data_IF_393963681237
#
_entry.id   IF_393963681237
#
_cell.length_a   1.000
_cell.length_b   1.000
_cell.length_c   1.000
_cell.angle_alpha   90.00
_cell.angle_beta   90.00
_cell.angle_gamma   90.00
#
_symmetry.space_group_name_H-M   'P 1'
#
loop_
_entity.id
_entity.type
_entity.pdbx_description
1 polymer ?
#
# COMPACT_ATOMS: atom_id res chain seq x y z
N UNK A 1 25.17 0.66 -0.79
CA UNK A 1 24.52 -0.18 -0.02
C UNK A 1 24.95 0.18 1.23
N UNK A 2 23.91 -0.12 2.26
CA UNK A 2 24.21 0.86 3.56
C UNK A 2 23.79 -0.30 4.67
N UNK A 3 24.61 -0.96 5.89
CA UNK A 3 24.50 -2.05 6.31
C UNK A 3 23.86 -1.22 7.76
N UNK A 4 23.14 -2.15 8.47
CA UNK A 4 22.79 -2.20 9.88
C UNK A 4 22.41 -3.07 10.81
N UNK A 5 23.03 -3.40 11.88
CA UNK A 5 23.13 -4.42 12.73
C UNK A 5 21.58 -4.22 13.51
N UNK A 6 21.42 -5.32 13.90
CA UNK A 6 20.16 -5.77 14.44
C UNK A 6 20.39 -5.98 16.04
N UNK A 7 20.55 -4.97 16.90
CA UNK A 7 20.47 -5.16 18.44
C UNK A 7 19.17 -4.79 19.22
N UNK A 8 19.40 -4.48 20.39
CA UNK A 8 18.01 -3.53 21.09
C UNK A 8 17.54 -2.32 20.01
N UNK A 9 18.71 -1.74 19.69
CA UNK A 9 18.42 -0.81 18.18
C UNK A 9 19.12 -1.14 17.01
N UNK A 10 18.39 -0.73 16.03
CA UNK A 10 18.94 -0.48 15.13
C UNK A 10 20.21 0.34 14.19
N UNK A 11 21.26 0.13 14.24
CA UNK A 11 22.88 0.67 14.16
C UNK A 11 23.59 0.49 13.20
N UNK A 12 23.74 1.57 12.56
CA UNK A 12 24.25 1.91 11.28
C UNK A 12 26.17 1.03 11.36
N UNK A 13 26.15 1.16 10.05
CA UNK A 13 27.52 0.32 10.04
C UNK A 13 28.03 0.87 8.61
N UNK A 14 29.75 0.93 8.65
CA UNK A 14 30.24 0.85 7.67
C UNK A 14 30.51 0.27 6.98
N UNK A 15 30.56 -1.52 7.27
CA UNK A 15 30.95 -2.56 6.16
C UNK A 15 30.13 -3.49 7.17
N UNK A 16 29.87 -4.82 6.41
CA UNK A 16 29.22 -6.07 7.06
C UNK A 16 29.40 -6.50 8.02
N UNK A 17 28.78 -6.65 9.24
CA UNK A 17 29.10 -7.28 10.21
C UNK A 17 29.12 -8.98 9.93
N UNK A 18 29.83 -9.30 11.05
CA UNK A 18 29.87 -11.11 11.31
C UNK A 18 28.66 -12.07 10.79
N UNK A 19 28.89 -13.06 10.27
CA UNK A 19 27.36 -13.49 9.49
C UNK A 19 26.83 -14.05 11.00
N UNK A 20 26.83 -14.46 12.07
CA UNK A 20 26.60 -14.93 13.51
C UNK A 20 25.47 -13.26 13.67
N UNK A 21 25.76 -12.06 13.38
CA UNK A 21 25.06 -10.47 13.87
C UNK A 21 24.16 -10.65 13.46
N UNK A 22 22.53 -10.75 13.46
CA UNK A 22 21.63 -10.18 12.73
C UNK A 22 21.90 -8.51 12.45
N UNK A 23 21.15 -8.65 10.77
CA UNK A 23 21.70 -7.61 10.26
C UNK A 23 20.89 -7.29 8.84
N UNK A 24 20.34 -5.68 8.94
CA UNK A 24 19.82 -5.42 7.92
C UNK A 24 21.04 -4.87 6.49
N UNK A 25 20.97 -4.98 5.13
CA UNK A 25 21.26 -4.47 3.67
C UNK A 25 20.20 -3.59 3.33
N UNK A 26 20.87 -2.83 2.84
CA UNK A 26 19.83 -1.90 2.01
C UNK A 26 20.68 -1.59 0.34
N UNK A 27 20.29 -2.26 -0.12
CA UNK A 27 20.64 -2.49 -1.90
C UNK A 27 19.99 -1.55 -2.54
N UNK A 28 20.33 -1.15 -4.03
CA UNK A 28 19.48 -0.52 -5.01
C UNK A 28 19.75 -1.81 -5.96
N UNK A 29 18.51 -1.52 -6.70
CA UNK A 29 18.50 -3.21 -7.47
C UNK A 29 19.53 -3.11 -8.41
N UNK A 30 20.69 -1.99 -9.01
CA UNK A 30 21.73 -2.12 -9.35
C UNK A 30 22.96 -2.57 -8.83
N UNK A 31 22.85 -2.23 -7.56
CA UNK A 31 23.70 -2.83 -6.31
C UNK A 31 23.35 -4.11 -6.77
N UNK A 32 22.12 -5.10 -6.21
CA UNK A 32 21.78 -6.51 -6.71
C UNK A 32 22.00 -7.15 -7.75
N UNK A 33 22.18 -6.37 -9.16
CA UNK A 33 22.17 -7.21 -10.20
C UNK A 33 23.62 -7.22 -10.08
N UNK A 34 24.78 -6.28 -9.51
CA UNK A 34 26.05 -7.01 -9.30
C UNK A 34 26.74 -7.75 -8.61
N UNK A 35 25.85 -8.89 -8.07
CA UNK A 35 25.58 -9.67 -7.11
C UNK A 35 27.03 -9.59 -6.31
N UNK A 36 26.42 -8.48 -5.14
CA UNK A 36 27.30 -8.17 -4.05
C UNK A 36 27.67 -9.48 -3.05
N UNK A 37 28.65 -9.86 -3.11
CA UNK A 37 29.23 -11.15 -2.54
C UNK A 37 28.96 -10.89 -0.41
N UNK A 38 27.75 -11.34 -0.62
CA UNK A 38 27.03 -11.36 1.10
C UNK A 38 27.30 -12.64 1.60
N UNK A 39 27.99 -12.52 2.58
CA UNK A 39 27.95 -14.07 3.21
C UNK A 39 27.38 -14.33 3.60
N UNK A 40 27.55 -15.77 2.69
CA UNK A 40 26.24 -16.94 3.54
C UNK A 40 24.96 -16.78 2.64
N UNK A 41 24.30 -15.63 1.90
CA UNK A 41 23.34 -15.07 1.01
C UNK A 41 23.42 -15.40 -0.78
N UNK A 42 24.93 -16.04 -1.47
CA UNK A 42 25.27 -16.39 -2.76
C UNK A 42 23.48 -16.76 -3.51
N UNK A 43 23.53 -18.19 -2.92
CA UNK A 43 21.92 -18.66 -3.75
C UNK A 43 20.99 -17.67 -3.10
N UNK A 44 20.48 -16.98 -2.25
CA UNK A 44 19.62 -16.70 -1.64
C UNK A 44 19.05 -15.54 -2.51
N UNK A 45 20.18 -14.38 -2.62
CA UNK A 45 20.49 -13.22 -3.29
C UNK A 45 20.02 -13.53 -5.10
N UNK A 46 20.06 -14.49 -5.69
CA UNK A 46 19.84 -14.65 -6.99
C UNK A 46 18.03 -14.83 -7.22
N UNK A 47 17.50 -15.11 -5.90
CA UNK A 47 15.87 -14.73 -5.96
C UNK A 47 15.32 -13.58 -5.33
N UNK A 48 16.67 -12.96 -4.99
CA UNK A 48 15.99 -11.62 -4.46
C UNK A 48 14.96 -10.72 -5.46
N UNK A 49 14.01 -10.43 -5.35
CA UNK A 49 13.42 -9.26 -6.55
C UNK A 49 13.68 -8.70 -6.48
N UNK A 50 14.44 -7.64 -7.74
CA UNK A 50 14.84 -6.39 -8.09
C UNK A 50 13.45 -5.30 -7.92
N UNK A 51 13.82 -4.03 -7.29
CA UNK A 51 12.73 -3.05 -6.84
C UNK A 51 12.14 -2.64 -8.35
N UNK A 52 12.78 -2.46 -9.16
CA UNK A 52 12.20 -1.96 -10.94
C UNK A 52 11.43 -3.29 -11.06
N UNK A 53 11.34 -4.56 -10.75
CA UNK A 53 10.87 -5.43 -11.38
C UNK A 53 9.44 -5.79 -10.85
N UNK A 54 9.20 -5.07 -9.88
CA UNK A 54 7.80 -5.45 -8.84
C UNK A 54 6.80 -4.66 -9.52
N UNK A 55 5.30 -5.65 -9.11
CA UNK A 55 4.40 -5.35 -9.97
C UNK A 55 3.27 -5.99 -8.98
N UNK A 56 3.40 -6.54 -8.04
CA UNK A 56 2.31 -7.32 -6.91
C UNK A 56 3.19 -7.43 -5.24
N UNK A 57 2.64 -7.16 -4.82
CA UNK A 57 2.58 -7.86 -3.30
C UNK A 57 2.49 -9.05 -2.91
N UNK A 58 4.02 -9.60 -2.73
CA UNK A 58 3.84 -11.14 -2.53
C UNK A 58 5.16 -11.71 -1.46
N UNK A 59 4.78 -12.80 -1.22
CA UNK A 59 5.90 -13.54 -0.07
C UNK A 59 6.09 -15.05 -0.60
N UNK A 60 7.20 -15.37 -0.54
CA UNK A 60 7.48 -16.81 -0.97
C UNK A 60 8.09 -17.49 -0.03
N UNK A 61 8.12 -18.55 0.78
CA UNK A 61 9.02 -19.44 1.46
C UNK A 61 9.74 -20.53 1.35
N UNK A 62 11.12 -20.32 1.39
CA UNK A 62 11.91 -21.62 1.35
C UNK A 62 11.85 -21.96 2.70
N UNK A 63 13.05 -23.38 2.11
CA UNK A 63 13.53 -24.07 3.09
C UNK A 63 14.44 -22.96 4.50
N UNK A 64 15.13 -22.05 4.02
CA UNK A 64 15.89 -21.31 4.55
C UNK A 64 16.35 -19.81 4.17
N UNK A 65 15.11 -19.11 3.40
CA UNK A 65 14.88 -17.78 3.56
C UNK A 65 13.43 -17.86 3.08
N UNK A 66 13.01 -16.69 3.43
CA UNK A 66 11.93 -15.99 2.62
C UNK A 66 12.13 -14.69 1.94
N UNK A 67 11.53 -14.90 0.65
CA UNK A 67 11.56 -13.85 0.25
C UNK A 67 10.28 -12.93 -0.86
N UNK A 68 10.19 -12.04 -1.29
CA UNK A 68 9.36 -10.92 -1.73
C UNK A 68 9.22 -10.19 -2.40
N UNK A 69 8.04 -9.32 -2.73
CA UNK A 69 8.27 -8.04 -3.41
C UNK A 69 7.01 -6.99 -2.05
N UNK A 70 7.14 -6.14 -1.69
CA UNK A 70 5.87 -5.08 -1.77
C UNK A 70 5.88 -3.91 -2.61
N UNK A 71 4.65 -3.43 -3.02
CA UNK A 71 4.71 -2.26 -4.06
C UNK A 71 3.14 -1.62 -3.18
N UNK A 72 3.80 -0.09 -3.33
CA UNK A 72 2.51 0.60 -2.17
C UNK A 72 2.18 1.62 -3.12
N UNK A 73 0.69 1.90 -2.35
CA UNK A 73 -0.39 2.59 -3.44
C UNK A 73 0.28 4.04 -3.53
N UNK A 74 1.22 5.18 -2.89
CA UNK A 74 1.52 5.32 -2.67
C UNK A 74 2.69 6.04 -4.11
N UNK A 75 2.95 7.55 -4.23
CA UNK A 75 3.85 7.68 -5.08
C UNK A 75 4.94 8.62 -4.79
N UNK A 76 6.53 8.88 -5.09
CA UNK A 76 7.51 9.44 -5.10
C UNK A 76 6.88 11.11 -4.98
N UNK A 77 7.76 11.97 -4.43
CA UNK A 77 6.81 13.47 -4.89
C UNK A 77 7.44 13.48 -6.27
N UNK A 78 8.27 13.14 -6.97
CA UNK A 78 8.95 12.86 -8.67
C UNK A 78 8.02 11.88 -9.41
N UNK A 79 6.84 11.40 -8.62
CA UNK A 79 6.01 10.46 -9.17
C UNK A 79 5.96 9.42 -9.25
N UNK A 80 7.21 8.07 -8.76
CA UNK A 80 7.56 7.41 -8.80
C UNK A 80 6.95 6.08 -7.88
N UNK A 81 6.27 5.53 -8.35
CA UNK A 81 5.36 4.21 -7.34
C UNK A 81 7.00 3.75 -6.71
N UNK A 82 6.47 3.88 -5.11
CA UNK A 82 6.85 2.76 -4.35
C UNK A 82 7.39 1.03 -4.37
N UNK A 83 8.38 0.82 -4.69
CA UNK A 83 8.65 -0.85 -4.78
C UNK A 83 9.52 -1.27 -4.16
N UNK A 84 9.16 -2.33 -3.52
CA UNK A 84 10.90 -2.73 -2.56
C UNK A 84 10.52 -4.45 -3.07
N UNK A 85 11.94 -4.41 -2.86
CA UNK A 85 12.58 -6.32 -2.61
C UNK A 85 12.48 -6.61 -1.63
N UNK A 86 12.48 -7.95 -1.20
CA UNK A 86 12.76 -7.80 0.05
C UNK A 86 13.44 -9.41 0.37
N UNK A 87 14.56 -9.73 1.09
CA UNK A 87 14.39 -11.28 1.59
C UNK A 87 15.12 -11.54 3.49
N UNK A 88 14.75 -12.58 3.39
CA UNK A 88 14.80 -12.14 5.25
C UNK A 88 16.03 -13.86 5.04
N UNK A 89 16.10 -13.97 5.92
CA UNK A 89 17.02 -15.07 6.46
C UNK A 89 17.33 -14.99 7.90
N UNK A 90 17.77 -16.12 8.35
CA UNK A 90 17.77 -15.77 10.09
C UNK A 90 18.64 -15.19 10.69
N UNK A 91 19.60 -14.75 10.01
CA UNK A 91 20.56 -13.65 10.32
C UNK A 91 20.75 -12.30 9.63
N UNK A 92 20.08 -12.25 8.34
CA UNK A 92 20.14 -10.96 7.32
C UNK A 92 18.56 -10.82 6.88
N UNK A 93 18.22 -9.50 6.79
CA UNK A 93 17.36 -8.88 6.02
C UNK A 93 18.04 -7.95 4.73
N UNK A 94 18.04 -8.36 3.52
CA UNK A 94 18.23 -7.82 2.37
C UNK A 94 16.97 -7.08 2.03
N UNK A 95 16.98 -5.57 1.91
CA UNK A 95 16.15 -4.59 1.40
C UNK A 95 16.84 -4.43 0.09
N UNK A 96 15.56 -4.14 -0.95
CA UNK A 96 15.76 -3.68 -2.41
C UNK A 96 15.30 -2.07 -2.57
N UNK A 97 15.57 -0.98 -2.98
CA UNK A 97 14.83 -0.05 -3.12
C UNK A 97 15.68 1.21 -3.76
N UNK A 98 15.09 1.38 -4.96
CA UNK A 98 15.88 1.91 -6.08
C UNK A 98 15.13 3.95 -5.64
N UNK A 99 14.34 4.39 -4.96
CA UNK A 99 13.50 5.30 -4.59
C UNK A 99 14.12 6.41 -3.62
N UNK A 100 14.75 5.71 -2.60
CA UNK A 100 15.26 5.95 -1.21
C UNK A 100 14.48 5.96 -0.08
N UNK A 101 13.23 5.41 -0.19
CA UNK A 101 12.16 5.40 0.77
C UNK A 101 12.82 4.75 2.05
N UNK A 102 12.99 3.46 1.64
CA UNK A 102 13.38 2.53 2.70
C UNK A 102 14.59 3.23 3.78
N UNK A 103 15.62 4.24 2.64
CA UNK A 103 16.64 4.33 3.52
C UNK A 103 16.31 5.66 4.64
N UNK A 104 15.36 6.68 4.28
CA UNK A 104 14.53 7.38 4.86
C UNK A 104 13.88 6.57 5.91
N UNK A 105 13.10 5.68 6.05
CA UNK A 105 12.59 4.77 6.97
C UNK A 105 13.36 4.33 7.96
N UNK A 106 14.19 3.74 7.75
CA UNK A 106 15.66 3.48 8.50
C UNK A 106 16.53 4.26 9.31
N UNK A 107 16.65 5.58 8.77
CA UNK A 107 16.96 6.58 9.83
C UNK A 107 16.47 7.06 10.45
N UNK A 108 15.06 7.09 10.04
CA UNK A 108 13.65 7.63 10.83
C UNK A 108 14.19 6.30 12.56
N UNK A 109 14.20 5.01 12.15
CA UNK A 109 13.92 3.74 13.21
C UNK A 109 15.39 4.26 13.80
N UNK A 110 16.61 4.80 13.28
CA UNK A 110 17.83 4.59 13.93
C UNK A 110 17.71 5.93 14.99
N UNK A 111 17.07 6.96 14.64
CA UNK A 111 17.20 8.82 15.13
C UNK A 111 16.23 8.25 16.31
N UNK A 112 15.01 8.12 15.92
CA UNK A 112 14.01 7.77 17.11
C UNK A 112 14.04 6.97 17.68
N UNK A 113 14.56 6.17 17.52
CA UNK A 113 15.04 4.42 18.73
C UNK A 113 13.46 3.82 18.56
N UNK A 114 13.09 3.99 17.44
CA UNK A 114 11.62 3.42 17.02
C UNK A 114 11.75 0.99 17.57
N UNK A 115 12.65 1.11 17.21
CA UNK A 115 13.15 -0.15 16.57
C UNK A 115 13.24 -0.42 18.09
N UNK A 116 12.55 -1.97 18.59
CA UNK A 116 12.82 -2.47 20.18
C UNK A 116 12.56 -3.88 20.47
N UNK A 117 13.56 -4.64 20.21
CA UNK A 117 13.87 -6.31 20.23
C UNK A 117 14.95 -6.33 19.19
N UNK A 118 15.01 -8.43 19.28
CA UNK A 118 15.84 -8.80 18.43
C UNK A 118 15.37 -9.34 17.48
N UNK A 119 16.23 -9.73 16.25
CA UNK A 119 15.80 -10.70 15.67
C UNK A 119 15.42 -10.22 14.05
N UNK A 120 15.18 -11.11 12.98
CA UNK A 120 15.32 -10.21 12.01
C UNK A 120 13.48 -10.36 11.34
N UNK A 121 13.09 -11.33 11.93
CA UNK A 121 11.65 -11.21 11.64
C UNK A 121 10.86 -9.94 12.74
N UNK A 122 11.55 -10.09 14.06
CA UNK A 122 11.15 -8.49 14.77
C UNK A 122 11.15 -7.65 13.67
N UNK A 123 12.45 -6.83 13.24
CA UNK A 123 12.75 -6.32 12.32
C UNK A 123 11.64 -6.20 11.37
N UNK A 124 11.46 -7.16 10.88
CA UNK A 124 10.98 -7.33 9.59
C UNK A 124 9.27 -6.77 9.76
N UNK A 125 8.60 -7.44 11.10
CA UNK A 125 7.53 -6.79 11.22
C UNK A 125 7.23 -5.62 11.67
N UNK A 126 8.39 -4.43 12.19
CA UNK A 126 8.24 -3.47 12.84
C UNK A 126 8.47 -2.43 11.38
N UNK A 127 9.42 -2.75 10.37
CA UNK A 127 9.15 -2.36 9.26
C UNK A 127 8.05 -2.38 8.35
N UNK A 128 6.99 -3.46 8.30
CA UNK A 128 5.78 -3.30 7.57
C UNK A 128 4.92 -2.42 8.66
N UNK A 129 4.73 -2.66 9.79
CA UNK A 129 4.29 -1.74 10.46
C UNK A 129 4.09 -0.21 10.41
N UNK A 130 5.46 0.01 10.15
CA UNK A 130 5.76 1.51 9.97
C UNK A 130 5.00 2.22 8.47
N UNK A 131 5.61 1.09 6.96
CA UNK A 131 5.02 0.95 5.90
C UNK A 131 3.50 1.39 5.98
N UNK A 132 2.94 1.02 6.86
CA UNK A 132 1.41 1.23 6.58
C UNK A 132 0.86 1.82 7.85
N UNK A 133 1.81 2.70 8.60
CA UNK A 133 1.33 3.21 9.88
C UNK A 133 0.76 5.03 9.38
N UNK A 134 0.75 5.11 8.51
CA UNK A 134 -0.18 6.14 8.57
C UNK A 134 -1.45 6.07 6.71
N UNK A 135 -1.58 4.77 7.24
CA UNK A 135 -2.65 4.83 5.72
C UNK A 135 -3.78 4.82 6.24
N UNK A 136 -4.23 4.17 7.26
CA UNK A 136 -5.77 4.99 7.90
C UNK A 136 -6.12 6.50 7.66
N UNK A 137 -5.07 7.35 7.69
CA UNK A 137 -5.37 8.47 7.34
C UNK A 137 -5.43 8.96 5.86
N UNK A 138 -4.32 8.39 5.23
CA UNK A 138 -4.97 8.19 3.82
C UNK A 138 -6.15 7.68 3.30
N UNK A 139 -6.76 7.05 4.23
CA UNK A 139 -8.42 6.23 3.56
C UNK A 139 -9.14 7.25 3.83
N UNK A 140 -9.26 7.65 5.30
CA UNK A 140 -9.54 9.03 5.86
C UNK A 140 -9.81 9.99 5.04
N UNK A 141 -8.87 10.94 4.29
CA UNK A 141 -8.39 11.65 2.97
C UNK A 141 -9.27 11.25 1.93
N UNK A 142 -9.39 10.14 1.51
CA UNK A 142 -10.46 9.43 0.57
C UNK A 142 -11.40 9.94 1.13
N UNK A 143 -12.11 9.48 2.40
CA UNK A 143 -13.21 9.13 2.65
C UNK A 143 -13.84 10.94 2.34
N UNK A 144 -13.66 11.92 2.96
CA UNK A 144 -13.82 13.01 2.70
C UNK A 144 -13.99 13.67 1.39
N UNK A 145 -12.95 13.06 0.40
CA UNK A 145 -13.13 13.75 -1.08
C UNK A 145 -14.18 13.17 -1.26
N UNK A 146 -14.88 11.91 -1.10
CA UNK A 146 -16.23 11.36 -1.39
C UNK A 146 -17.19 12.00 -1.07
N UNK A 147 -17.16 12.57 0.53
CA UNK A 147 -18.53 13.43 1.18
C UNK A 147 -18.01 14.47 0.67
N UNK A 148 -17.51 15.36 0.13
CA UNK A 148 -17.26 16.61 -0.25
C UNK A 148 -18.21 16.24 -2.00
N UNK A 149 -18.07 15.52 -2.81
CA UNK A 149 -18.48 14.64 -3.93
C UNK A 149 -19.74 14.74 -3.82
N UNK A 150 -20.19 14.24 -2.75
CA UNK A 150 -21.63 13.77 -2.71
C UNK A 150 -22.88 15.08 -2.20
N UNK A 151 -21.76 15.98 -1.35
CA UNK A 151 -21.98 17.35 -1.20
C UNK A 151 -22.53 18.66 -2.42
N UNK A 152 -21.93 18.02 -2.86
CA UNK A 152 -21.57 18.56 -4.96
C UNK A 152 -22.94 18.34 -5.56
N UNK A 153 -23.07 16.71 -5.55
CA UNK A 153 -24.26 16.30 -6.05
C UNK A 153 -25.55 16.70 -5.57
N UNK A 154 -25.71 17.10 -3.79
CA UNK A 154 -26.70 17.36 -3.54
C UNK A 154 -26.79 18.51 -3.13
N UNK A 155 -25.91 19.43 -4.02
CA UNK A 155 -26.17 21.15 -4.38
C UNK A 155 -26.84 21.24 -5.52
N UNK A 156 -25.92 20.41 -6.56
CA UNK A 156 -26.49 20.24 -7.74
C UNK A 156 -25.21 20.54 -8.27
N UNK A 157 -24.66 20.85 -8.17
CA UNK A 157 -22.85 21.10 -8.89
C UNK A 157 -22.38 19.82 -9.66
N UNK A 158 -22.52 19.62 -11.16
CA UNK A 158 -22.33 18.55 -11.85
C UNK A 158 -21.26 18.62 -12.87
N UNK A 159 -20.79 20.08 -12.62
CA UNK A 159 -18.96 20.09 -13.69
C UNK A 159 -18.42 19.11 -13.89
N UNK A 160 -17.75 19.15 -12.62
CA UNK A 160 -16.56 17.99 -12.04
C UNK A 160 -16.56 16.42 -11.77
N UNK A 161 -17.75 16.33 -11.57
CA UNK A 161 -18.50 14.88 -10.82
C UNK A 161 -17.84 14.27 -11.41
N UNK A 162 -17.68 13.71 -12.89
CA UNK A 162 -17.61 12.71 -13.54
C UNK A 162 -15.59 12.22 -13.20
N UNK A 163 -15.31 13.40 -13.50
CA UNK A 163 -13.63 13.28 -13.33
C UNK A 163 -12.88 13.10 -11.99
N UNK A 164 -13.48 14.17 -10.99
CA UNK A 164 -13.20 13.85 -9.80
C UNK A 164 -13.67 12.17 -9.06
N UNK A 165 -14.86 11.66 -9.55
CA UNK A 165 -15.34 10.44 -9.74
C UNK A 165 -14.58 9.27 -9.89
N UNK A 166 -13.77 9.84 -11.25
CA UNK A 166 -13.25 8.78 -11.87
C UNK A 166 -11.83 8.48 -11.19
N UNK A 167 -11.36 9.68 -10.69
CA UNK A 167 -10.16 9.38 -9.82
C UNK A 167 -10.29 9.22 -8.40
N UNK A 168 -11.29 9.23 -7.61
CA UNK A 168 -11.68 8.39 -6.48
C UNK A 168 -11.98 6.96 -6.73
N UNK A 169 -12.47 6.58 -7.72
CA UNK A 169 -12.87 5.03 -7.81
C UNK A 169 -11.33 4.84 -8.09
N UNK A 170 -10.08 5.25 -9.09
CA UNK A 170 -8.94 4.72 -9.59
C UNK A 170 -8.34 4.68 -8.36
N UNK A 171 -8.04 5.21 -7.13
CA UNK A 171 -7.28 5.55 -5.83
C UNK A 171 -7.89 4.38 -5.00
N UNK A 172 -9.18 4.04 -4.56
CA UNK A 172 -9.86 3.07 -3.71
C UNK A 172 -9.39 1.52 -3.77
N UNK A 173 -9.90 1.95 -5.56
CA UNK A 173 -9.29 0.50 -6.25
C UNK A 173 -7.79 0.12 -6.27
N UNK A 174 -7.07 0.87 -6.22
CA UNK A 174 -5.35 1.09 -6.21
C UNK A 174 -5.29 0.61 -4.27
N UNK A 175 -6.06 0.91 -3.54
CA UNK A 175 -5.59 1.01 -1.61
C UNK A 175 -6.25 -0.62 -1.58
N UNK A 176 -7.09 -0.67 -2.06
CA UNK A 176 -7.94 -2.32 -1.94
C UNK A 176 -7.27 -3.45 -2.65
N UNK A 177 -6.69 -3.30 -4.07
CA UNK A 177 -5.55 -4.39 -4.12
C UNK A 177 -4.73 -4.19 -3.22
N UNK A 178 -3.69 -3.14 -3.07
CA UNK A 178 -3.14 -3.45 -2.08
C UNK A 178 -3.17 -4.06 -0.99
N UNK A 179 -4.25 -3.97 0.16
CA UNK A 179 -4.29 -4.61 1.24
C UNK A 179 -4.63 -6.08 0.85
N UNK A 180 -5.09 -6.10 -0.22
CA UNK A 180 -5.72 -7.70 -0.68
C UNK A 180 -4.14 -8.46 -0.68
N UNK A 181 -3.63 -8.25 -1.72
CA UNK A 181 -1.78 -8.39 -1.66
C UNK A 181 -1.35 -8.39 -0.83
N UNK A 182 -1.23 -7.25 0.34
CA UNK A 182 -0.94 -7.16 1.76
C UNK A 182 -1.01 -8.36 2.65
N UNK A 183 -2.05 -9.01 2.44
CA UNK A 183 -2.61 -9.28 3.28
C UNK A 183 -2.17 -10.95 2.79
N UNK A 184 -1.82 -11.25 1.76
CA UNK A 184 -1.62 -12.55 0.96
C UNK A 184 -0.05 -13.15 1.93
N UNK A 185 0.80 -11.56 1.58
CA UNK A 185 2.23 -11.75 2.15
C UNK A 185 2.27 -11.73 3.84
N UNK A 186 0.68 -11.00 4.56
CA UNK A 186 0.87 -11.45 5.70
C UNK A 186 0.29 -12.93 6.17
N UNK A 187 -0.36 -13.73 6.05
CA UNK A 187 -1.04 -14.59 5.60
C UNK A 187 0.28 -15.53 5.67
N UNK A 188 1.08 -15.76 4.84
CA UNK A 188 2.19 -16.49 4.51
C UNK A 188 3.31 -16.14 5.70
N UNK A 189 3.57 -15.00 5.79
CA UNK A 189 4.19 -14.50 7.40
C UNK A 189 3.95 -15.52 9.14
N UNK A 190 2.52 -15.03 8.74
CA UNK A 190 1.52 -15.42 9.83
C UNK A 190 1.62 -17.30 9.82
N UNK A 191 1.66 -17.81 8.73
CA UNK A 191 1.72 -19.69 9.06
C UNK A 191 3.02 -20.02 9.14
N UNK A 192 4.21 -19.25 9.17
CA UNK A 192 5.01 -19.66 9.22
C UNK A 192 5.99 -21.35 8.67
N UNK A 193 5.46 -21.38 7.21
CA UNK A 193 5.62 -22.78 6.91
C UNK A 193 6.48 -23.54 6.94
N UNK A 194 7.74 -22.90 7.20
CA UNK A 194 8.89 -22.88 7.07
C UNK A 194 9.74 -23.17 8.69
N UNK A 195 8.68 -22.82 9.19
CA UNK A 195 9.47 -22.74 11.30
C UNK A 195 10.65 -21.74 11.33
N UNK A 196 10.40 -20.38 10.07
CA UNK A 196 11.62 -19.73 10.51
C UNK A 196 11.40 -18.94 11.52
N UNK A 197 10.58 -18.28 12.32
CA UNK A 197 9.73 -17.49 13.08
C UNK A 197 9.92 -18.58 14.24
N UNK A 198 10.31 -17.29 15.13
CA UNK A 198 9.65 -18.23 16.82
C UNK A 198 8.33 -17.85 16.70
N UNK A 199 7.85 -18.14 17.87
CA UNK A 199 6.37 -18.09 18.29
C UNK A 199 6.25 -16.62 18.88
N UNK A 200 7.10 -16.03 19.39
CA UNK A 200 7.08 -14.69 19.38
C UNK A 200 6.80 -13.81 18.26
N UNK A 201 7.61 -14.26 17.22
CA UNK A 201 7.59 -13.35 15.82
C UNK A 201 6.18 -14.02 15.12
N UNK A 202 5.98 -15.00 15.07
CA UNK A 202 4.80 -15.47 15.07
C UNK A 202 3.39 -14.26 15.16
N UNK A 203 3.37 -14.45 16.50
CA UNK A 203 2.55 -13.79 17.26
C UNK A 203 2.37 -12.18 16.82
N UNK A 204 3.42 -11.62 16.43
CA UNK A 204 3.31 -10.05 15.89
C UNK A 204 2.82 -10.05 14.25
N UNK A 205 2.92 -11.25 13.42
CA UNK A 205 2.60 -11.07 12.42
C UNK A 205 1.00 -11.81 12.16
N UNK A 206 0.25 -12.12 13.38
CA UNK A 206 -1.04 -12.38 13.55
C UNK A 206 -1.59 -11.08 13.57
N UNK A 207 -0.87 -10.57 14.52
CA UNK A 207 -1.08 -8.84 14.90
C UNK A 207 -1.48 -7.55 13.83
N UNK A 208 -0.05 -8.08 12.95
CA UNK A 208 -0.64 -7.52 11.56
C UNK A 208 -0.93 -8.15 10.43
N UNK A 209 -1.64 -9.26 10.25
CA UNK A 209 -2.11 -9.67 9.33
C UNK A 209 -3.83 -9.32 10.10
N UNK A 210 -4.37 -9.41 11.01
CA UNK A 210 -5.62 -8.60 11.81
C UNK A 210 -5.73 -7.09 11.11
N UNK A 211 -4.16 -6.01 11.49
CA UNK A 211 -4.46 -5.17 11.19
C UNK A 211 -4.84 -4.83 9.64
N UNK A 212 -3.89 -5.55 8.75
CA UNK A 212 -4.23 -5.39 7.02
C UNK A 212 -5.39 -5.75 6.33
N UNK A 213 -6.23 -6.41 7.34
CA UNK A 213 -7.22 -7.08 7.15
C UNK A 213 -8.64 -6.10 7.57
N UNK A 214 -8.35 -5.21 8.64
CA UNK A 214 -9.02 -4.02 8.85
C UNK A 214 -8.69 -3.01 7.43
N UNK A 215 -7.77 -2.49 7.44
CA UNK A 215 -7.23 -1.50 6.45
C UNK A 215 -8.19 -2.09 5.22
N UNK A 216 -8.10 -3.48 4.53
CA UNK A 216 -8.31 -4.14 3.34
C UNK A 216 -10.37 -3.72 3.39
N UNK A 217 -10.86 -3.97 4.96
CA UNK A 217 -12.19 -3.68 4.79
C UNK A 217 -12.96 -2.24 4.85
N UNK A 218 -12.16 -1.50 4.96
CA UNK A 218 -12.37 0.11 5.05
C UNK A 218 -11.89 0.55 3.58
N UNK A 219 -10.75 0.23 2.64
CA UNK A 219 -10.96 0.49 1.59
C UNK A 219 -11.67 -0.19 0.78
N UNK A 220 -12.41 -1.44 1.28
CA UNK A 220 -13.93 -1.91 0.17
C UNK A 220 -14.85 -1.02 0.80
N UNK A 221 -15.22 -0.94 2.20
CA UNK A 221 -16.64 0.34 1.98
C UNK A 221 -15.48 1.61 1.33
N UNK A 222 -15.03 1.97 1.51
CA UNK A 222 -14.58 3.55 0.85
C UNK A 222 -15.12 3.19 -1.00
N UNK A 223 -14.78 2.02 -1.50
CA UNK A 223 -15.47 1.91 -3.24
C UNK A 223 -16.96 1.78 -2.68
N UNK A 224 -17.65 1.06 -2.19
CA UNK A 224 -19.11 0.91 -1.78
C UNK A 224 -19.38 2.26 -2.05
N UNK A 225 -18.92 3.08 -0.70
CA UNK A 225 -19.20 4.72 -1.32
C UNK A 225 -19.71 5.17 -2.46
N UNK A 226 -18.15 5.16 -3.12
CA UNK A 226 -18.15 5.45 -4.80
C UNK A 226 -19.45 5.05 -4.98
N UNK A 227 -19.88 3.83 -5.32
CA UNK A 227 -20.86 3.54 -6.01
C UNK A 227 -22.02 4.37 -5.84
N UNK A 228 -22.12 4.35 -4.30
CA UNK A 228 -23.57 5.08 -3.73
C UNK A 228 -23.78 6.16 -4.47
N UNK A 229 -22.34 7.20 -4.23
CA UNK A 229 -22.67 8.85 -4.60
C UNK A 229 -22.50 8.54 -6.24
N UNK A 230 -22.28 7.90 -7.26
CA UNK A 230 -22.27 7.52 -8.55
C UNK A 230 -24.21 7.43 -9.19
N UNK A 231 -24.88 6.29 -8.44
CA UNK A 231 -25.87 6.06 -8.27
C UNK A 231 -26.99 7.22 -8.12
N UNK A 232 -26.41 7.91 -6.44
CA UNK A 232 -27.00 9.20 -6.52
C UNK A 232 -27.16 10.19 -7.80
N UNK A 233 -25.67 10.46 -8.26
CA UNK A 233 -25.42 11.49 -9.44
C UNK A 233 -26.53 11.45 -10.38
N UNK A 234 -26.03 9.85 -10.75
CA UNK A 234 -27.35 8.98 -11.71
C UNK A 234 -28.75 9.65 -11.51
N UNK A 235 -29.36 9.50 -10.45
CA UNK A 235 -30.52 9.83 -9.83
C UNK A 235 -31.13 11.52 -9.85
N UNK A 236 -30.23 12.65 -9.66
CA UNK A 236 -30.65 13.50 -9.86
C UNK A 236 -30.37 14.21 -10.82
N UNK A 237 -29.53 13.69 -12.20
CA UNK A 237 -29.75 13.80 -13.31
C UNK A 237 -31.53 13.32 -13.86
N UNK A 238 -31.50 12.14 -13.59
CA UNK A 238 -32.83 11.84 -13.85
C UNK A 238 -34.24 12.94 -13.43
N UNK A 239 -34.28 13.14 -12.20
CA UNK A 239 -34.78 14.03 -11.68
C UNK A 239 -35.06 14.99 -12.73
N UNK A 240 -33.73 15.78 -12.71
CA UNK A 240 -33.84 17.31 -13.30
C UNK A 240 -33.70 17.02 -15.14
N UNK A 241 -33.65 16.08 -15.83
CA UNK A 241 -34.39 15.91 -17.29
C UNK A 241 -35.74 15.95 -17.30
N UNK A 242 -36.68 14.78 -16.09
CA UNK A 242 -37.78 14.43 -16.04
C UNK A 242 -38.40 15.52 -15.57
N UNK A 243 -37.77 16.74 -14.88
CA UNK A 243 -38.53 18.20 -14.88
C UNK A 243 -38.18 19.19 -16.05
N UNK A 244 -37.50 19.34 -16.81
CA UNK A 244 -37.36 19.75 -17.82
C UNK A 244 -38.14 19.27 -18.82
N UNK A 245 -38.14 18.00 -19.17
CA UNK A 245 -39.53 16.83 -19.59
C UNK A 245 -40.85 17.52 -19.82
N UNK A 246 -40.89 17.40 -18.18
CA UNK A 246 -42.75 18.50 -17.79
C UNK A 246 -43.08 19.58 -18.47
N UNK A 247 -42.07 20.86 -17.89
CA UNK A 247 -41.81 21.61 -18.37
C UNK A 247 -41.90 22.29 -20.16
N UNK A 248 -41.44 21.53 -20.70
CA UNK A 248 -41.61 21.25 -22.19
C UNK A 248 -43.12 20.99 -22.53
N UNK A 249 -43.42 19.83 -22.31
CA UNK A 249 -44.61 19.77 -22.47
C UNK A 249 -45.56 20.45 -22.18
N UNK A 250 -45.54 21.06 -20.94
CA UNK A 250 -46.53 22.40 -20.40
C UNK A 250 -46.87 23.38 -21.21
N UNK A 251 -45.51 23.60 -21.93
CA UNK A 251 -45.03 24.87 -22.70
C UNK A 251 -45.85 24.38 -24.17
N UNK A 252 -44.98 23.19 -24.77
CA UNK A 252 -46.12 22.63 -26.03
C UNK A 252 -47.29 22.70 -26.01
N UNK A 253 -47.99 22.26 -24.95
CA UNK A 253 -49.59 22.11 -24.86
C UNK A 253 -50.19 23.17 -24.82
N UNK A 254 -49.33 24.20 -24.54
CA UNK A 254 -50.44 25.51 -24.30
C UNK A 254 -50.02 26.37 -25.71
N UNK A 255 -49.02 26.44 -26.23
CA UNK A 255 -48.25 27.21 -27.28
C UNK A 255 -48.64 26.78 -28.63
N UNK A 256 -48.84 24.77 -28.91
CA UNK A 256 -49.19 24.92 -29.80
C UNK A 256 -50.80 25.05 -30.46
N UNK A 257 -51.99 24.89 -29.78
CA UNK A 257 -53.02 25.62 -29.86
C UNK A 257 -52.74 27.15 -30.16
N UNK A 258 -52.37 27.78 -29.48
CA UNK A 258 -52.23 29.33 -29.39
C UNK A 258 -51.77 29.52 -30.52
N UNK A 259 -50.81 29.10 -31.52
CA UNK A 259 -50.10 29.44 -32.83
C UNK A 259 -50.89 28.70 -34.09
N UNK A 260 -52.23 28.17 -33.70
CA UNK A 260 -53.16 27.91 -34.89
C UNK A 260 -54.01 28.67 -34.89
N UNK A 261 -54.40 29.58 -33.87
CA UNK A 261 -55.45 30.77 -34.11
C UNK A 261 -54.78 31.68 -34.37
#
# INVERSE_FOLDING_TARGET
MYWYEIESNLIPLEQEPPPERPAVVLLTSEELFRQPQLSGLERALRHTPAARDVRICKAEARSDYLSGTLILPRMTKSGVRLTYGYLITRARVVLVDDTGSLQSHLKHFVKERLFVGQGTGRFFYELLEQLIAKDLHHLEEIEDQIQMLEDEVLSGEFERFSASMTGLRKSTMAWFRYYSQLGDVACRLRENQNGFFSGGEQQLFHMFDDRVGRLREESRLLREYCAQVQTMFQSEIDIRQNRTMKILTVVTTIFLPLSLL
#
